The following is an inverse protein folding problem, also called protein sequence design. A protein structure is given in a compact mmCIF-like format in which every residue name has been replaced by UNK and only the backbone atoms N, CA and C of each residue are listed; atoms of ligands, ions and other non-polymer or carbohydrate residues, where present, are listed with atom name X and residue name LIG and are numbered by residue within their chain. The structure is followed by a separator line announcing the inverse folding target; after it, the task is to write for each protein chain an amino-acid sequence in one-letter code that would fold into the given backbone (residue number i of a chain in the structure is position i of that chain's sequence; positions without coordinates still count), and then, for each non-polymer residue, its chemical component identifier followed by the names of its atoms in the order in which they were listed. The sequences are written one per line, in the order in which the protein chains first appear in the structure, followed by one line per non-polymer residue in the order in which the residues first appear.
data_IF_845541900235
#
_entry.id   IF_845541900235
#
_cell.length_a   1.000
_cell.length_b   1.000
_cell.length_c   1.000
_cell.angle_alpha   90.00
_cell.angle_beta   90.00
_cell.angle_gamma   90.00
#
_symmetry.space_group_name_H-M   'P 1'
#
loop_
_entity.id
_entity.type
_entity.pdbx_description
1 polymer ?
#
# COMPACT_ATOMS: atom_id res chain seq x y z
N UNK A 1 -1.55 1.03 4.94
CA UNK A 1 -1.08 -0.26 4.87
C UNK A 1 -2.66 -1.18 4.35
N UNK A 2 -3.38 -0.43 4.26
CA UNK A 2 -4.83 -0.99 3.63
C UNK A 2 -4.07 -1.37 2.18
N UNK A 3 -4.13 -0.61 1.35
CA UNK A 3 -4.21 -1.08 -0.08
C UNK A 3 -3.59 -1.75 -0.81
N UNK A 4 -4.13 -3.08 -1.12
CA UNK A 4 -2.86 -4.86 -1.74
C UNK A 4 -2.61 -5.29 0.04
N UNK A 5 -2.87 -5.06 0.96
CA UNK A 5 -2.29 -5.45 2.12
C UNK A 5 -2.55 -6.58 2.52
N UNK A 6 -3.81 -6.84 2.44
CA UNK A 6 -4.95 -8.61 2.25
C UNK A 6 -3.95 -9.58 2.15
N UNK A 7 -3.36 -9.67 0.40
CA UNK A 7 -2.68 -11.08 0.28
C UNK A 7 -1.44 -11.06 1.08
N UNK A 8 -0.76 -10.30 2.04
CA UNK A 8 0.22 -10.55 2.70
C UNK A 8 -0.03 -10.81 4.22
N UNK A 9 -1.26 -10.70 4.70
CA UNK A 9 -1.52 -10.37 6.17
C UNK A 9 -2.32 -11.69 6.30
N UNK A 10 -3.43 -12.03 5.85
CA UNK A 10 -4.26 -13.10 6.25
C UNK A 10 -3.95 -14.56 6.19
N UNK A 11 -4.75 -15.42 7.07
CA UNK A 11 -4.29 -17.12 6.85
C UNK A 11 -4.32 -17.55 5.56
N UNK A 12 -3.64 -18.17 4.47
CA UNK A 12 -3.71 -18.71 3.14
C UNK A 12 -3.67 -17.22 2.07
N UNK A 13 -3.00 -16.61 2.26
CA UNK A 13 -3.35 -14.74 1.57
C UNK A 13 -2.20 -15.54 0.50
N UNK A 14 -1.91 -14.96 -0.68
CA UNK A 14 -0.61 -15.45 -1.57
C UNK A 14 0.21 -15.03 -1.67
N UNK A 15 0.27 -13.67 -1.31
CA UNK A 15 1.69 -13.13 -1.07
C UNK A 15 2.30 -13.71 0.89
N UNK A 16 1.86 -14.23 1.71
CA UNK A 16 1.92 -14.60 2.71
C UNK A 16 3.24 -15.55 2.70
N UNK A 17 3.63 -15.50 2.26
CA UNK A 17 4.99 -16.42 2.14
C UNK A 17 6.18 -16.53 3.78
N UNK A 18 5.65 -15.86 4.87
CA UNK A 18 6.28 -15.88 6.25
C UNK A 18 5.26 -17.35 6.60
N UNK A 19 3.75 -17.62 6.21
CA UNK A 19 3.07 -18.29 6.76
C UNK A 19 2.31 -18.06 7.81
N UNK A 20 2.38 -16.44 8.57
CA UNK A 20 1.68 -16.07 9.43
C UNK A 20 0.13 -16.48 9.28
N UNK A 21 -0.08 -16.33 10.34
CA UNK A 21 -1.92 -16.85 10.77
C UNK A 21 -2.14 -16.16 12.11
N UNK A 22 -3.35 -15.40 12.03
CA UNK A 22 -3.86 -14.75 13.53
C UNK A 22 -4.93 -14.57 13.15
N UNK A 23 -6.04 -15.00 13.96
CA UNK A 23 -7.71 -14.89 13.68
C UNK A 23 -8.22 -13.55 14.09
N UNK A 24 -7.75 -12.88 14.71
CA UNK A 24 -7.96 -11.45 14.82
C UNK A 24 -7.64 -10.72 13.93
N UNK A 25 -6.42 -10.69 13.01
CA UNK A 25 -6.11 -10.09 12.58
C UNK A 25 -7.05 -10.50 10.99
N UNK A 26 -7.45 -11.18 10.73
CA UNK A 26 -7.81 -12.09 9.88
C UNK A 26 -9.87 -11.99 9.71
N UNK A 27 -9.79 -11.24 11.42
CA UNK A 27 -11.59 -10.59 11.37
C UNK A 27 -11.38 -9.59 11.30
N UNK A 28 -10.52 -8.71 11.89
CA UNK A 28 -10.24 -7.38 11.73
C UNK A 28 -10.34 -6.81 9.83
N UNK A 29 -9.60 -7.47 9.49
CA UNK A 29 -9.24 -7.54 8.01
C UNK A 29 -10.92 -7.31 7.12
N UNK A 30 -11.64 -8.38 7.48
CA UNK A 30 -12.66 -8.91 7.14
C UNK A 30 -13.41 -7.65 7.01
N UNK A 31 -13.36 -7.09 8.26
CA UNK A 31 -14.10 -5.55 8.82
C UNK A 31 -13.83 -4.28 7.54
N UNK A 32 -12.60 -4.37 7.87
CA UNK A 32 -12.12 -3.11 6.52
C UNK A 32 -12.08 -3.26 5.08
N UNK A 33 -12.35 -4.82 4.80
CA UNK A 33 -12.46 -5.05 3.68
C UNK A 33 -13.67 -4.51 2.84
N UNK A 34 -14.58 -5.15 3.78
CA UNK A 34 -16.34 -4.64 3.37
C UNK A 34 -16.81 -3.22 4.07
N UNK A 35 -15.69 -2.36 4.19
CA UNK A 35 -16.08 -0.87 4.71
C UNK A 35 -16.44 0.34 3.48
N UNK A 36 -17.39 0.83 3.63
CA UNK A 36 -17.86 1.86 2.10
C UNK A 36 -16.81 3.03 2.43
N UNK A 37 -16.50 3.22 3.63
CA UNK A 37 -15.47 4.87 3.05
C UNK A 37 -14.43 4.40 4.63
N UNK A 38 -13.13 3.92 3.85
CA UNK A 38 -11.97 4.28 4.38
C UNK A 38 -11.42 4.74 5.09
N UNK A 39 -12.11 5.83 5.01
CA UNK A 39 -11.72 7.14 5.60
C UNK A 39 -12.45 7.60 7.32
N UNK A 40 -12.92 6.80 7.27
CA UNK A 40 -13.94 6.86 8.55
C UNK A 40 -12.61 6.73 10.41
N UNK A 41 -13.19 7.25 10.99
CA UNK A 41 -12.24 6.91 12.54
C UNK A 41 -12.36 5.92 12.81
N UNK A 42 -13.27 5.05 12.83
CA UNK A 42 -13.55 3.65 12.89
C UNK A 42 -12.88 2.33 12.03
N UNK A 43 -12.60 2.55 10.79
CA UNK A 43 -11.55 1.94 10.43
C UNK A 43 -10.27 2.43 10.26
N UNK A 44 -10.16 3.42 10.70
CA UNK A 44 -8.82 3.69 10.90
C UNK A 44 -8.15 3.19 12.16
N UNK A 45 -9.73 3.20 13.44
CA UNK A 45 -9.20 2.14 14.62
C UNK A 45 -9.05 0.89 14.59
N UNK A 46 -9.72 0.42 13.80
CA UNK A 46 -9.28 -1.02 13.38
C UNK A 46 -8.09 -1.34 12.64
N UNK A 47 -7.84 -0.81 11.77
CA UNK A 47 -6.30 -0.38 11.20
C UNK A 47 -5.37 -0.52 12.31
N UNK A 48 -5.52 0.19 13.46
CA UNK A 48 -4.35 0.58 13.96
C UNK A 48 -4.43 -0.87 15.01
N UNK A 49 -5.27 -1.58 15.32
CA UNK A 49 -5.40 -2.72 16.13
C UNK A 49 -5.14 -3.82 15.44
N UNK A 50 -5.21 -3.69 14.07
CA UNK A 50 -4.51 -4.45 13.60
C UNK A 50 -2.92 -4.56 12.92
N UNK A 51 -2.56 -3.46 12.78
CA UNK A 51 -1.22 -2.90 12.69
C UNK A 51 -0.67 -3.20 14.60
N UNK A 52 -1.32 -3.46 14.85
CA UNK A 52 -0.86 -3.62 16.61
C UNK A 52 -0.81 -5.38 16.40
N UNK A 53 -1.44 -5.80 16.38
CA UNK A 53 -1.38 -7.31 16.04
C UNK A 53 0.16 -7.50 15.28
N UNK A 54 0.08 -7.55 14.20
CA UNK A 54 1.57 -7.67 13.22
C UNK A 54 2.80 -6.89 14.02
N UNK A 55 2.63 -5.79 14.53
CA UNK A 55 4.00 -5.56 15.12
C UNK A 55 3.89 -6.43 16.44
N UNK A 56 2.82 -6.87 17.23
CA UNK A 56 3.53 -7.51 18.55
C UNK A 56 3.73 -9.21 18.17
N UNK A 57 3.24 -9.70 17.03
CA UNK A 57 3.44 -11.13 16.47
C UNK A 57 4.80 -11.47 15.90
N UNK A 58 5.63 -10.13 15.63
CA UNK A 58 6.75 -9.92 14.74
C UNK A 58 6.66 -10.50 13.69
N UNK A 59 5.38 -9.68 12.84
CA UNK A 59 4.95 -10.42 11.22
C UNK A 59 6.28 -9.83 10.37
N UNK A 60 6.18 -8.45 11.18
CA UNK A 60 7.90 -7.85 10.08
C UNK A 60 8.29 -6.40 10.62
N UNK A 61 9.23 -5.49 10.23
CA UNK A 61 9.44 -4.69 11.21
C UNK A 61 9.96 -3.92 9.73
N UNK A 62 9.06 -2.38 9.82
CA UNK A 62 8.80 -1.51 8.56
C UNK A 62 10.40 -1.08 8.72
N UNK A 63 11.41 -0.97 7.69
CA UNK A 63 12.39 -0.24 7.66
C UNK A 63 12.72 1.14 7.47
N UNK A 64 12.03 1.11 6.24
CA UNK A 64 11.78 2.81 5.38
C UNK A 64 11.65 2.32 4.05
N UNK A 65 10.85 3.16 3.27
CA UNK A 65 10.42 3.47 2.02
C UNK A 65 11.37 3.56 1.25
N UNK A 66 11.18 3.03 0.24
CA UNK A 66 12.71 3.72 -0.44
C UNK A 66 12.65 4.54 -1.60
N UNK A 67 13.53 5.35 -1.86
CA UNK A 67 13.55 6.37 -2.69
C UNK A 67 13.29 6.13 -3.86
N UNK A 68 12.53 6.77 -4.56
CA UNK A 68 12.75 6.77 -6.46
C UNK A 68 13.39 7.85 -7.14
N UNK A 69 14.10 7.53 -7.87
CA UNK A 69 14.32 7.86 -8.74
C UNK A 69 14.19 8.02 -10.20
N UNK A 70 13.95 8.96 -10.98
CA UNK A 70 13.36 9.58 -11.99
C UNK A 70 14.38 10.98 -12.68
N UNK A 71 14.50 10.24 -13.84
CA UNK A 71 15.25 11.24 -14.91
C UNK A 71 14.80 10.82 -16.61
N UNK A 72 14.79 12.22 -16.72
CA UNK A 72 13.93 12.38 -18.22
C UNK A 72 15.13 13.81 -18.93
N UNK A 73 14.90 13.90 -19.81
CA UNK A 73 15.75 14.92 -20.80
C UNK A 73 14.66 16.48 -20.63
N UNK A 74 14.96 17.55 -20.88
CA UNK A 74 14.54 18.53 -20.81
C UNK A 74 13.80 18.71 -21.95
N UNK A 75 13.83 17.75 -22.96
CA UNK A 75 12.63 17.88 -24.10
C UNK A 75 11.85 17.50 -23.64
N UNK A 76 11.56 16.31 -23.05
CA UNK A 76 10.15 15.98 -22.70
C UNK A 76 9.40 16.78 -21.77
N UNK A 77 8.26 17.39 -22.06
CA UNK A 77 7.59 18.19 -21.35
C UNK A 77 6.57 17.22 -20.39
N UNK A 78 6.28 17.96 -19.80
CA UNK A 78 4.70 17.54 -18.51
C UNK A 78 4.97 16.85 -18.15
N UNK A 79 6.11 16.17 -17.93
CA UNK A 79 6.21 14.96 -16.87
C UNK A 79 5.81 15.43 -15.58
N UNK A 80 5.23 14.85 -14.40
CA UNK A 80 4.91 14.71 -13.55
C UNK A 80 4.69 13.10 -12.71
N UNK A 81 4.80 13.30 -11.68
CA UNK A 81 5.25 12.27 -10.59
C UNK A 81 3.59 11.75 -9.30
N UNK A 82 3.80 10.89 -9.52
CA UNK A 82 2.66 10.40 -8.02
C UNK A 82 3.17 9.43 -7.06
N UNK A 83 3.03 9.51 -5.34
CA UNK A 83 3.60 8.54 -4.86
C UNK A 83 2.97 6.95 -4.90
N UNK A 84 2.07 7.13 -5.88
CA UNK A 84 1.48 5.54 -5.99
C UNK A 84 1.53 4.94 -7.32
N UNK A 85 2.52 4.14 -7.82
CA UNK A 85 2.61 3.19 -8.75
C UNK A 85 1.48 3.37 -10.29
N UNK A 86 1.44 3.75 -10.76
CA UNK A 86 2.82 3.39 -11.61
C UNK A 86 3.85 4.91 -11.78
N UNK A 87 3.62 5.69 -10.54
CA UNK A 87 4.53 6.99 -10.36
C UNK A 87 5.05 7.48 -10.83
N UNK A 88 5.96 7.97 -11.92
CA UNK A 88 5.99 8.73 -13.11
C UNK A 88 4.99 8.34 -14.03
N UNK A 89 4.68 7.50 -15.08
CA UNK A 89 3.80 6.96 -15.90
C UNK A 89 2.71 6.97 -15.73
N UNK A 90 1.90 7.32 -14.64
CA UNK A 90 0.62 8.01 -14.50
C UNK A 90 0.07 9.07 -15.38
N UNK A 91 0.84 9.85 -15.63
CA UNK A 91 0.34 11.07 -16.74
C UNK A 91 1.14 10.61 -18.30
N UNK A 92 1.74 9.91 -18.72
CA UNK A 92 2.59 9.45 -19.45
C UNK A 92 1.79 9.87 -21.07
N UNK A 93 0.32 10.33 -21.13
CA UNK A 93 -0.76 10.86 -22.41
C UNK A 93 -0.50 12.45 -22.08
N UNK A 94 0.14 13.02 -21.18
CA UNK A 94 0.14 14.55 -21.44
C UNK A 94 1.77 14.67 -21.48
N UNK A 95 2.51 14.06 -22.12
CA UNK A 95 3.94 13.60 -21.89
C UNK A 95 4.28 14.60 -23.87
N UNK A 96 5.14 15.64 -23.83
CA UNK A 96 5.10 16.34 -25.19
C UNK A 96 7.06 16.48 -25.46
N UNK A 97 7.13 15.83 -26.55
CA UNK A 97 8.35 16.30 -27.17
C UNK A 97 8.51 18.37 -27.61
N UNK A 98 9.54 18.89 -26.57
CA UNK A 98 9.71 20.45 -26.91
C UNK A 98 10.08 20.50 -28.40
N UNK A 99 9.27 21.06 -29.09
CA UNK A 99 9.86 22.14 -30.48
C UNK A 99 11.02 22.53 -30.28
#
# INVERSE_FOLDING_TARGET
MLLNGEANYVTGGQNNFSGFSNPEVDALWAKIAVAPDDTTDEVRAWATEMESHLFNDGFGLPIFQHPGVVAHTDRVQNVSTITLSPTILWNFWEWEIAE
#
